data_IF_123871353870
#
_entry.id   IF_123871353870
#
_cell.length_a   1.000
_cell.length_b   1.000
_cell.length_c   1.000
_cell.angle_alpha   90.00
_cell.angle_beta   90.00
_cell.angle_gamma   90.00
#
_symmetry.space_group_name_H-M   'P 1'
#
loop_
_entity.id
_entity.type
_entity.pdbx_description
1 polymer ?
#
# COMPACT_ATOMS: atom_id res chain seq x y z
N UNK A 1 -67.08 -20.08 -33.44
CA UNK A 1 -66.40 -20.02 -32.57
C UNK A 1 -65.10 -19.81 -33.60
N UNK A 2 -64.73 -17.92 -34.39
CA UNK A 2 -63.70 -18.12 -34.96
C UNK A 2 -62.31 -17.61 -34.68
N UNK A 3 -61.41 -18.31 -33.78
CA UNK A 3 -60.53 -17.97 -33.21
C UNK A 3 -59.21 -17.45 -34.61
N UNK A 4 -59.37 -16.23 -34.85
CA UNK A 4 -58.21 -16.00 -35.93
C UNK A 4 -56.91 -16.35 -35.30
N UNK A 5 -56.11 -17.16 -35.89
CA UNK A 5 -54.78 -17.53 -35.70
C UNK A 5 -53.94 -16.24 -35.30
N UNK A 6 -52.77 -16.13 -34.05
CA UNK A 6 -52.84 -15.31 -33.78
C UNK A 6 -51.25 -14.79 -34.18
N UNK A 7 -50.93 -13.63 -35.06
CA UNK A 7 -49.57 -13.38 -35.75
C UNK A 7 -48.63 -13.83 -35.39
N UNK A 8 -47.80 -14.85 -35.84
CA UNK A 8 -46.48 -15.17 -35.20
C UNK A 8 -45.08 -13.74 -34.47
N UNK A 9 -45.41 -12.79 -35.69
CA UNK A 9 -44.82 -11.72 -35.33
C UNK A 9 -44.58 -11.31 -33.77
N UNK A 10 -45.98 -10.99 -32.96
CA UNK A 10 -46.22 -10.76 -32.01
C UNK A 10 -45.64 -11.44 -31.09
N UNK A 11 -45.60 -12.46 -31.33
CA UNK A 11 -44.63 -13.45 -30.35
C UNK A 11 -43.17 -13.42 -30.42
N UNK A 12 -42.96 -13.70 -31.40
CA UNK A 12 -41.63 -13.40 -32.65
C UNK A 12 -40.73 -11.77 -31.20
N UNK A 13 -41.70 -10.91 -31.77
CA UNK A 13 -41.30 -9.57 -31.09
C UNK A 13 -41.67 -9.37 -29.33
N UNK A 14 -42.37 -10.18 -28.91
CA UNK A 14 -42.65 -10.10 -27.44
C UNK A 14 -40.82 -11.06 -26.69
N UNK A 15 -40.72 -12.41 -27.50
CA UNK A 15 -39.47 -12.98 -26.99
C UNK A 15 -38.19 -12.30 -27.26
N UNK A 16 -38.03 -11.43 -28.44
CA UNK A 16 -36.71 -10.70 -28.59
C UNK A 16 -36.55 -9.77 -27.84
N UNK A 17 -38.11 -9.30 -26.80
CA UNK A 17 -37.82 -8.07 -25.95
C UNK A 17 -37.55 -8.95 -24.34
N UNK A 18 -38.03 -9.42 -24.27
CA UNK A 18 -38.00 -10.87 -22.74
C UNK A 18 -36.34 -11.47 -22.63
N UNK A 19 -35.58 -11.37 -24.17
CA UNK A 19 -33.99 -12.09 -23.94
C UNK A 19 -33.58 -10.79 -24.08
N UNK A 20 -33.40 -9.38 -24.53
CA UNK A 20 -32.76 -8.04 -23.99
C UNK A 20 -32.78 -7.73 -23.07
N UNK A 21 -34.29 -7.66 -21.95
CA UNK A 21 -34.43 -7.81 -20.91
C UNK A 21 -33.87 -8.46 -19.85
N UNK A 22 -33.81 -9.72 -20.42
CA UNK A 22 -32.79 -11.14 -19.42
C UNK A 22 -31.40 -10.50 -19.51
N UNK A 23 -30.62 -9.91 -21.00
CA UNK A 23 -29.73 -10.27 -20.88
C UNK A 23 -28.92 -8.58 -19.63
N UNK A 24 -30.27 -7.83 -20.03
CA UNK A 24 -30.17 -6.60 -18.94
C UNK A 24 -29.84 -6.71 -17.32
N UNK A 25 -30.89 -7.57 -17.12
CA UNK A 25 -30.99 -8.03 -15.30
C UNK A 25 -29.60 -8.62 -15.25
N UNK A 26 -29.07 -9.31 -16.29
CA UNK A 26 -28.22 -10.50 -15.71
C UNK A 26 -26.96 -9.65 -15.63
N UNK A 27 -26.60 -8.51 -16.41
CA UNK A 27 -25.40 -7.90 -16.50
C UNK A 27 -25.82 -6.74 -15.46
N UNK A 28 -26.33 -6.12 -14.78
CA UNK A 28 -26.69 -4.97 -14.20
C UNK A 28 -26.48 -5.85 -12.75
N UNK A 29 -27.21 -7.01 -12.67
CA UNK A 29 -27.76 -7.77 -11.46
C UNK A 29 -26.61 -8.38 -10.85
N UNK A 30 -25.39 -9.31 -11.62
CA UNK A 30 -24.86 -10.13 -11.54
C UNK A 30 -23.72 -9.61 -11.54
N UNK A 31 -22.84 -9.21 -13.19
CA UNK A 31 -21.33 -8.72 -14.04
C UNK A 31 -21.02 -7.99 -12.91
N UNK A 32 -22.12 -6.39 -13.34
CA UNK A 32 -21.39 -5.24 -12.51
C UNK A 32 -20.23 -5.50 -10.83
N UNK A 33 -21.42 -5.71 -10.24
CA UNK A 33 -21.56 -6.16 -8.78
C UNK A 33 -20.06 -6.97 -8.48
N UNK A 34 -19.72 -8.12 -9.09
CA UNK A 34 -18.81 -8.76 -9.28
C UNK A 34 -17.55 -8.44 -9.48
N UNK A 35 -17.13 -7.52 -10.83
CA UNK A 35 -16.40 -6.94 -11.26
C UNK A 35 -16.16 -5.45 -10.30
N UNK A 36 -16.31 -5.00 -9.32
CA UNK A 36 -16.33 -4.08 -8.58
C UNK A 36 -15.67 -4.80 -7.45
N UNK A 37 -16.29 -6.04 -7.44
CA UNK A 37 -15.69 -6.04 -5.79
C UNK A 37 -14.91 -7.20 -6.12
N UNK A 38 -14.34 -7.83 -7.54
CA UNK A 38 -12.68 -7.88 -7.65
C UNK A 38 -11.91 -7.34 -7.60
N UNK A 39 -12.35 -6.00 -8.27
CA UNK A 39 -11.07 -4.85 -8.04
C UNK A 39 -11.34 -4.72 -6.75
N UNK A 40 -11.71 -4.42 -5.68
CA UNK A 40 -11.73 -3.94 -4.26
C UNK A 40 -10.47 -5.01 -3.97
N UNK A 41 -10.70 -6.24 -4.18
CA UNK A 41 -10.27 -7.11 -3.16
C UNK A 41 -8.77 -7.45 -3.97
N UNK A 42 -8.41 -7.04 -4.95
CA UNK A 42 -7.32 -7.08 -5.53
C UNK A 42 -6.67 -5.65 -5.07
N UNK A 43 -7.19 -4.84 -5.50
CA UNK A 43 -6.76 -3.35 -4.30
C UNK A 43 -5.98 -3.44 -3.33
N UNK A 44 -6.96 -4.61 -2.30
CA UNK A 44 -7.08 -4.21 -0.91
C UNK A 44 -5.26 -5.31 -0.92
N UNK A 45 -5.81 -6.25 -1.65
CA UNK A 45 -4.51 -7.24 -1.27
C UNK A 45 -3.18 -6.82 -1.81
N UNK A 46 -2.78 -5.98 -2.76
CA UNK A 46 -1.65 -5.37 -3.34
C UNK A 46 -1.31 -4.43 -2.46
N UNK A 47 -2.40 -3.43 -1.88
CA UNK A 47 -1.51 -2.33 -0.96
C UNK A 47 -1.31 -2.86 0.05
N UNK A 48 -1.84 -3.98 0.67
CA UNK A 48 -1.40 -5.07 1.78
C UNK A 48 0.36 -5.45 1.66
N UNK A 49 0.30 -6.27 0.38
CA UNK A 49 1.57 -6.64 -0.25
C UNK A 49 2.64 -5.30 -0.16
N UNK A 50 2.30 -4.33 -0.68
CA UNK A 50 3.00 -2.88 -1.04
C UNK A 50 3.66 -3.14 0.56
N UNK A 51 2.67 -2.49 1.51
CA UNK A 51 2.51 -1.72 2.84
C UNK A 51 3.56 -2.66 3.75
N UNK A 52 3.46 -4.12 3.62
CA UNK A 52 4.55 -5.02 4.29
C UNK A 52 6.11 -5.28 3.32
N UNK A 53 5.98 -4.87 2.02
CA UNK A 53 7.36 -4.60 1.83
C UNK A 53 7.80 -3.00 1.97
N UNK A 54 7.25 -2.16 2.51
CA UNK A 54 7.39 -1.17 2.77
C UNK A 54 8.20 -1.25 4.40
N UNK A 55 7.86 -1.99 4.82
CA UNK A 55 8.09 -2.47 6.89
C UNK A 55 9.23 -3.22 6.53
N UNK A 56 9.41 -3.90 5.58
CA UNK A 56 10.67 -4.63 5.50
C UNK A 56 11.77 -4.29 4.66
N UNK A 57 11.68 -2.66 3.94
CA UNK A 57 12.55 -1.98 3.57
C UNK A 57 12.55 -1.17 5.00
N UNK A 58 11.81 -0.30 6.13
CA UNK A 58 12.44 0.27 6.94
C UNK A 58 12.72 -0.33 8.18
N UNK A 59 12.48 -1.62 8.00
CA UNK A 59 13.44 -2.59 8.75
C UNK A 59 15.00 -2.61 8.79
N UNK A 60 15.08 -3.07 7.44
CA UNK A 60 16.80 -2.93 6.69
C UNK A 60 16.85 -1.73 6.73
N UNK A 61 16.40 -0.27 6.36
CA UNK A 61 17.04 1.06 6.62
C UNK A 61 17.40 1.46 8.36
N UNK A 62 16.94 0.92 8.86
CA UNK A 62 17.25 0.65 10.36
C UNK A 62 17.99 -0.36 10.49
N UNK A 63 18.41 -1.12 10.16
CA UNK A 63 19.40 -2.26 10.48
C UNK A 63 20.61 -1.39 10.00
N UNK A 64 20.45 -0.78 9.15
CA UNK A 64 21.89 -0.12 8.27
C UNK A 64 22.16 1.17 8.93
N UNK A 65 21.44 2.26 9.35
CA UNK A 65 21.39 3.35 9.47
C UNK A 65 21.21 3.54 10.88
N UNK A 66 20.44 2.97 11.74
CA UNK A 66 20.34 3.08 13.24
C UNK A 66 18.84 4.00 13.50
N UNK A 67 18.01 4.47 12.13
CA UNK A 67 17.18 5.13 12.53
C UNK A 67 16.34 4.54 11.05
N UNK A 68 15.23 5.12 11.27
CA UNK A 68 13.36 4.97 10.67
C UNK A 68 13.85 6.34 9.23
N UNK A 69 13.55 6.47 7.97
CA UNK A 69 13.04 7.47 7.76
C UNK A 69 11.34 8.25 7.15
N UNK A 70 11.41 9.44 7.09
CA UNK A 70 10.20 9.59 6.58
C UNK A 70 9.65 9.77 5.16
N UNK A 71 10.77 9.56 4.40
CA UNK A 71 10.43 9.85 3.12
C UNK A 71 10.49 8.75 1.93
N UNK A 72 9.35 7.95 1.45
CA UNK A 72 9.38 7.19 0.87
C UNK A 72 10.27 7.29 -0.51
N UNK A 73 11.06 8.01 -1.38
CA UNK A 73 11.74 8.72 -2.10
C UNK A 73 13.13 8.02 -1.51
N UNK A 74 13.45 8.60 -0.46
CA UNK A 74 15.05 7.68 0.12
C UNK A 74 14.69 5.74 0.44
N UNK A 75 13.74 5.65 0.99
CA UNK A 75 13.50 4.04 1.44
C UNK A 75 13.46 3.76 -0.49
N UNK A 76 12.89 3.81 -1.40
CA UNK A 76 12.95 3.20 -2.47
C UNK A 76 14.36 3.26 -3.57
N UNK A 77 14.87 4.55 -2.94
CA UNK A 77 16.54 4.84 -3.41
C UNK A 77 16.80 3.95 -3.02
N UNK A 78 16.84 3.45 -1.44
CA UNK A 78 17.62 2.75 -0.73
C UNK A 78 17.79 0.82 -1.28
N UNK A 79 16.31 0.96 -1.70
CA UNK A 79 15.71 -0.52 -2.21
C UNK A 79 16.41 -0.97 -3.23
N UNK A 80 16.52 0.20 -4.17
CA UNK A 80 17.15 0.28 -5.59
C UNK A 80 18.69 0.40 -6.03
N UNK A 81 19.13 0.78 -4.70
CA UNK A 81 20.92 1.21 -5.36
C UNK A 81 21.68 0.78 -4.07
N UNK A 82 20.94 0.10 -3.14
CA UNK A 82 22.23 -0.01 -1.56
C UNK A 82 22.80 -1.35 -2.07
N UNK A 83 23.95 -1.89 -2.07
CA UNK A 83 24.55 -2.92 -2.39
C UNK A 83 23.85 -3.96 -0.90
N UNK A 84 23.97 -3.09 0.35
CA UNK A 84 23.21 -4.05 1.24
C UNK A 84 22.12 -4.46 1.47
N UNK A 85 21.02 -4.05 0.27
CA UNK A 85 19.72 -4.77 -0.28
C UNK A 85 19.83 -6.13 -0.37
N UNK A 86 20.83 -5.94 -2.00
CA UNK A 86 21.09 -6.98 -2.75
C UNK A 86 22.06 -8.21 -2.62
N UNK A 87 22.80 -7.60 -1.32
CA UNK A 87 23.34 -8.55 -0.05
C UNK A 87 21.85 -9.64 0.40
N UNK A 88 21.38 -8.70 0.87
CA UNK A 88 20.30 -9.86 1.77
C UNK A 88 19.47 -10.45 0.75
N UNK A 89 18.69 -10.06 -0.40
CA UNK A 89 17.68 -10.14 -1.27
C UNK A 89 18.36 -11.80 -1.84
N UNK A 90 19.82 -11.67 -2.42
CA UNK A 90 20.81 -12.59 -2.82
C UNK A 90 21.26 -13.72 -1.95
N UNK A 91 20.91 -13.23 -0.79
CA UNK A 91 21.03 -13.95 0.16
C UNK A 91 20.41 -15.77 0.40
N UNK A 92 21.39 -16.81 0.26
CA UNK A 92 20.55 -18.19 0.31
C UNK A 92 20.78 -17.90 2.09
N UNK A 93 20.00 -18.21 2.19
CA UNK A 93 19.94 -19.35 4.00
C UNK A 93 20.74 -20.77 3.76
N UNK A 94 22.14 -21.10 4.13
CA UNK A 94 22.74 -22.07 4.02
C UNK A 94 22.21 -23.36 4.68
N UNK A 95 20.96 -23.14 5.62
CA UNK A 95 20.69 -24.50 6.44
C UNK A 95 19.54 -24.54 5.33
N UNK A 96 18.49 -24.15 5.07
CA UNK A 96 17.26 -24.59 4.75
C UNK A 96 17.09 -24.19 2.86
N UNK A 97 18.50 -23.91 2.26
CA UNK A 97 18.68 -23.31 1.18
C UNK A 97 17.50 -22.79 0.48
N UNK A 98 16.85 -21.98 1.00
CA UNK A 98 15.83 -20.96 0.33
C UNK A 98 16.51 -19.95 0.58
N UNK A 99 15.66 -19.19 -0.51
CA UNK A 99 16.19 -17.33 -0.94
C UNK A 99 15.96 -16.92 0.52
N UNK A 100 16.66 -16.29 1.34
CA UNK A 100 16.36 -15.42 2.19
C UNK A 100 15.64 -13.84 1.72
N UNK A 101 15.42 -13.46 0.52
CA UNK A 101 14.57 -12.60 -0.13
C UNK A 101 13.21 -12.29 1.24
N UNK A 102 13.58 -10.98 1.98
CA UNK A 102 12.17 -10.35 2.76
C UNK A 102 10.94 -9.91 1.90
N UNK A 103 11.39 -9.15 0.69
CA UNK A 103 10.28 -8.49 0.00
C UNK A 103 9.30 -9.75 -0.90
N UNK A 104 7.75 -9.68 -0.15
CA UNK A 104 6.99 -10.53 -1.19
C UNK A 104 6.81 -9.91 -2.30
N UNK A 105 6.53 -11.10 -3.87
CA UNK A 105 6.01 -11.25 -4.65
C UNK A 105 4.51 -9.91 -4.81
N UNK A 106 4.53 -8.94 -5.63
CA UNK A 106 3.35 -8.42 -5.98
C UNK A 106 2.06 -9.17 -6.75
N UNK A 107 1.08 -8.78 -6.93
CA UNK A 107 -0.17 -9.49 -8.02
C UNK A 107 0.22 -10.21 -9.14
N UNK A 108 0.85 -8.91 -9.73
CA UNK A 108 1.92 -9.22 -11.23
C UNK A 108 3.06 -10.08 -11.15
N UNK A 109 3.33 -10.88 -10.23
CA UNK A 109 4.09 -12.01 -9.98
C UNK A 109 5.76 -11.36 -9.78
N UNK A 110 6.09 -10.13 -10.17
CA UNK A 110 7.17 -9.62 -9.35
C UNK A 110 7.49 -8.39 -8.75
N UNK A 111 8.42 -8.24 -7.58
CA UNK A 111 8.86 -7.58 -7.46
C UNK A 111 9.56 -5.45 -7.54
N UNK A 112 8.56 -4.80 -8.03
CA UNK A 112 8.84 -3.45 -8.40
C UNK A 112 9.21 -2.24 -7.54
N UNK A 113 10.36 -2.18 -7.11
CA UNK A 113 10.34 -0.98 -5.97
C UNK A 113 9.50 0.23 -6.09
N UNK A 114 9.59 0.61 -7.35
CA UNK A 114 8.59 1.84 -7.75
C UNK A 114 7.34 1.43 -7.50
N UNK A 115 6.68 0.53 -7.16
CA UNK A 115 5.67 0.39 -6.77
C UNK A 115 4.91 0.71 -5.43
N UNK A 116 5.36 0.71 -4.50
CA UNK A 116 5.73 1.29 -3.34
C UNK A 116 5.72 2.49 -2.96
N UNK A 117 5.82 3.48 -4.07
CA UNK A 117 5.46 4.85 -4.28
C UNK A 117 3.95 4.97 -4.15
N UNK A 118 2.92 4.46 -4.24
CA UNK A 118 1.47 4.62 -5.03
C UNK A 118 0.57 3.69 -4.52
N UNK A 119 -0.86 3.94 -3.75
CA UNK A 119 -1.64 3.05 -4.11
C UNK A 119 -2.42 2.20 -5.14
N UNK A 120 -2.53 1.02 -5.24
CA UNK A 120 -3.36 0.16 -6.28
C UNK A 120 -4.48 1.40 -7.07
N UNK A 121 -5.42 1.66 -5.98
CA UNK A 121 -6.57 2.25 -5.87
C UNK A 121 -6.47 3.35 -6.01
N UNK A 122 -6.34 4.78 -5.51
CA UNK A 122 -6.38 5.81 -6.14
C UNK A 122 -4.74 6.57 -6.30
N UNK A 123 -4.07 5.96 -6.33
CA UNK A 123 -2.35 6.31 -6.79
C UNK A 123 -1.65 7.31 -6.41
N UNK A 124 -2.90 7.54 -4.43
CA UNK A 124 -1.94 8.18 -3.45
C UNK A 124 -0.97 7.95 -2.78
N UNK A 125 0.27 8.98 -2.42
CA UNK A 125 1.32 8.23 -1.70
C UNK A 125 1.12 7.60 -0.47
N UNK A 126 1.88 6.20 -0.05
CA UNK A 126 1.52 6.52 1.33
C UNK A 126 2.09 7.30 2.21
N UNK A 127 1.38 7.55 3.75
CA UNK A 127 1.79 8.31 4.17
C UNK A 127 2.34 7.63 5.13
N UNK A 128 3.75 8.60 5.93
CA UNK A 128 4.96 7.55 6.68
C UNK A 128 5.32 8.50 7.15
N UNK A 129 5.21 8.20 8.41
CA UNK A 129 5.37 9.11 9.95
C UNK A 129 6.43 8.39 10.81
N UNK A 130 7.27 9.12 11.48
CA UNK A 130 8.61 8.72 12.52
C UNK A 130 8.09 9.56 13.52
N UNK A 131 8.76 9.16 14.68
CA UNK A 131 8.64 9.58 15.76
C UNK A 131 9.82 10.40 15.96
N UNK A 132 9.39 11.89 15.68
CA UNK A 132 10.41 12.81 15.71
C UNK A 132 10.27 14.18 16.36
N UNK A 133 11.45 14.26 17.08
CA UNK A 133 11.27 15.47 18.27
C UNK A 133 11.77 16.49 17.31
N UNK A 134 11.52 17.92 17.69
CA UNK A 134 12.43 19.00 17.30
C UNK A 134 12.79 20.11 18.38
N UNK A 135 13.95 20.10 19.23
CA UNK A 135 14.33 20.82 20.03
C UNK A 135 15.19 21.88 19.51
N UNK A 136 14.38 23.30 19.81
CA UNK A 136 14.93 24.62 19.30
C UNK A 136 15.61 25.44 20.65
N UNK A 137 16.75 25.46 20.74
CA UNK A 137 17.13 26.06 21.58
C UNK A 137 17.85 27.75 20.95
N UNK A 138 17.31 28.66 21.79
CA UNK A 138 17.99 30.60 21.46
C UNK A 138 18.80 30.76 22.28
N UNK A 139 20.25 31.01 21.26
CA UNK A 139 21.65 31.35 22.00
C UNK A 139 21.02 33.19 21.99
N UNK A 140 21.05 33.80 23.31
CA UNK A 140 20.60 34.73 23.74
C UNK A 140 22.31 35.54 23.70
N UNK A 141 22.31 37.23 23.31
CA UNK A 141 23.88 38.09 23.84
C UNK A 141 23.68 38.45 25.12
N UNK A 142 24.60 38.79 25.98
CA UNK A 142 24.79 39.48 27.13
C UNK A 142 23.59 40.52 26.87
N UNK A 143 23.20 41.09 25.84
CA UNK A 143 22.20 42.44 26.26
C UNK A 143 20.83 41.66 25.93
N UNK A 144 20.84 40.43 26.01
CA UNK A 144 19.39 40.09 25.94
C UNK A 144 18.55 39.60 24.26
N UNK A 145 19.49 40.04 23.61
CA UNK A 145 19.52 40.36 21.94
C UNK A 145 19.54 38.92 21.26
N UNK A 146 18.35 38.41 20.60
CA UNK A 146 18.34 36.62 20.15
C UNK A 146 19.75 37.07 19.13
N UNK A 147 20.74 35.83 19.29
CA UNK A 147 21.74 35.80 18.22
C UNK A 147 21.60 34.59 16.99
N UNK A 148 20.98 33.72 17.84
CA UNK A 148 20.91 32.63 16.69
C UNK A 148 19.95 31.51 17.85
N UNK A 149 18.85 31.11 16.99
CA UNK A 149 18.19 30.23 17.01
C UNK A 149 18.96 28.67 16.27
N UNK A 150 19.38 27.28 17.27
CA UNK A 150 19.50 26.68 16.91
C UNK A 150 18.36 25.33 16.71
N UNK A 151 18.21 24.02 15.63
CA UNK A 151 17.42 23.83 15.47
C UNK A 151 17.83 22.07 15.09
N UNK A 152 17.93 21.17 16.63
CA UNK A 152 18.36 19.67 16.44
C UNK A 152 16.76 18.98 16.17
N UNK A 153 16.97 18.06 14.87
CA UNK A 153 15.99 17.42 15.10
C UNK A 153 16.53 15.94 15.76
N UNK A 154 15.92 15.09 16.42
CA UNK A 154 16.18 13.85 16.91
C UNK A 154 15.06 13.35 16.59
N UNK A 155 15.47 11.77 15.30
CA UNK A 155 14.75 11.40 14.83
C UNK A 155 14.99 9.76 15.75
N UNK A 156 13.30 9.52 16.33
CA UNK A 156 13.27 8.32 17.32
C UNK A 156 13.00 7.02 16.53
N UNK A 157 12.50 5.65 17.31
CA UNK A 157 12.95 4.78 17.28
C UNK A 157 11.05 3.86 16.97
N UNK A 158 10.42 4.79 16.02
CA UNK A 158 9.53 4.03 15.83
C UNK A 158 8.82 4.64 14.25
N UNK A 159 8.20 3.72 13.60
CA UNK A 159 7.51 4.48 12.10
C UNK A 159 5.94 4.01 12.41
N UNK A 160 5.01 4.87 11.60
CA UNK A 160 3.87 4.66 11.32
C UNK A 160 3.61 4.60 9.70
N UNK A 161 3.24 3.47 8.99
CA UNK A 161 3.04 3.54 8.06
C UNK A 161 0.95 3.55 7.70
N UNK A 162 0.47 4.59 6.70
CA UNK A 162 -0.78 4.28 6.70
C UNK A 162 -1.14 4.21 4.98
N UNK A 163 -2.02 3.13 4.87
CA UNK A 163 -2.79 3.44 3.43
C UNK A 163 -3.66 4.23 3.40
N UNK A 164 -3.81 5.73 2.35
CA UNK A 164 -4.60 6.45 2.38
C UNK A 164 -6.02 5.89 1.85
N UNK A 165 -5.93 4.68 1.18
CA UNK A 165 -7.35 3.93 0.71
C UNK A 165 -8.28 3.46 1.89
N UNK A 166 -7.09 3.49 2.91
CA UNK A 166 -7.70 2.72 4.13
C UNK A 166 -7.68 1.25 4.75
N UNK A 167 -6.93 0.71 3.76
CA UNK A 167 -7.13 -1.13 3.63
C UNK A 167 -5.74 -1.35 4.58
N UNK A 168 -5.33 -0.21 5.77
CA UNK A 168 -4.76 -0.79 6.90
C UNK A 168 -3.54 -0.14 7.46
N UNK A 169 -3.07 -0.10 8.28
CA UNK A 169 -1.70 0.66 9.07
C UNK A 169 -0.77 -0.61 9.65
N UNK A 170 0.45 -0.03 9.54
CA UNK A 170 1.45 -0.33 9.87
C UNK A 170 2.26 -0.19 11.10
N UNK A 171 2.94 -0.61 11.85
CA UNK A 171 3.48 0.02 12.81
C UNK A 171 2.44 1.31 14.01
N UNK A 172 3.46 1.57 14.82
CA UNK A 172 2.51 2.61 15.57
C UNK A 172 3.42 3.82 16.12
N UNK A 173 3.03 4.60 16.39
CA UNK A 173 4.24 6.28 16.73
C UNK A 173 3.83 5.88 18.34
N UNK A 174 3.36 5.25 18.98
CA UNK A 174 2.70 5.55 20.50
C UNK A 174 3.20 4.36 21.62
N UNK A 175 3.66 3.16 20.49
CA UNK A 175 3.42 1.99 21.19
C UNK A 175 5.29 1.44 20.30
N UNK A 176 5.73 1.23 21.50
CA UNK A 176 6.84 0.01 20.97
C UNK A 176 6.72 -1.36 20.77
N UNK A 177 5.12 -2.13 21.37
CA UNK A 177 4.74 -3.20 21.17
C UNK A 177 4.71 -3.41 19.72
N UNK A 178 4.34 -1.99 19.37
CA UNK A 178 3.65 -2.33 17.70
C UNK A 178 4.22 -1.85 16.83
N UNK A 179 4.66 -1.86 16.94
CA UNK A 179 6.46 -1.03 15.83
C UNK A 179 6.37 -1.48 14.19
N UNK A 180 6.10 -3.24 14.47
CA UNK A 180 6.29 -3.82 12.87
C UNK A 180 5.05 -4.83 12.95
N UNK A 181 3.83 -4.34 13.69
CA UNK A 181 2.49 -5.24 13.74
C UNK A 181 1.76 -4.83 12.53
N UNK A 182 1.40 -5.62 11.35
CA UNK A 182 0.21 -4.98 10.67
C UNK A 182 -1.12 -5.19 11.20
N UNK A 183 -2.15 -4.22 10.74
CA UNK A 183 -3.08 -3.91 11.22
C UNK A 183 -4.15 -4.87 11.11
N UNK A 184 -3.94 -6.10 10.03
CA UNK A 184 -4.83 -7.16 9.61
C UNK A 184 -4.44 -8.22 9.25
N UNK A 185 -3.50 -8.72 10.19
CA UNK A 185 -2.83 -10.16 10.64
C UNK A 185 -3.77 -10.66 12.35
#
# INVERSE_FOLDING_TARGET
MNSKPEPWYIHAGLYVVIAVLVYLLIRVAIVEPKEIVALEKYAKKESRLRMKNLKEAEILFQKKYGHFTASIDSLVNFVKNDPFVDSVRKAVDTLSNRSSDPFELLAHGEFTPDSLFKTPKSQQPFVLQIDTSVVSDTIYTPQGKVKRVETRTVIGSRYFIEDPDGYGTVGSVESDALKNTVSWE
#
